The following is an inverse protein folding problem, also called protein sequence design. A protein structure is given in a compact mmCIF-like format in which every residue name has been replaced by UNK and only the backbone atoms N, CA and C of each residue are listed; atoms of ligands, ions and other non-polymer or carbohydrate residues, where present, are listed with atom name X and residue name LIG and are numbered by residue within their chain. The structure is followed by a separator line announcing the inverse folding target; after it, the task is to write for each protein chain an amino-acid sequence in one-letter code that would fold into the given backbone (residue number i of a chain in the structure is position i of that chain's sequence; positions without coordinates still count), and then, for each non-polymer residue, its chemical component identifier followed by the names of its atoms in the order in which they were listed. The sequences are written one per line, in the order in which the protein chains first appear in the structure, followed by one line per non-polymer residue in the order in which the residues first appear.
data_IF_788478276607
#
_entry.id   IF_788478276607
#
_cell.length_a   1.000
_cell.length_b   1.000
_cell.length_c   1.000
_cell.angle_alpha   90.00
_cell.angle_beta   90.00
_cell.angle_gamma   90.00
#
_symmetry.space_group_name_H-M   'P 1'
#
loop_
_entity.id
_entity.type
_entity.pdbx_description
1 polymer ?
#
# COMPACT_ATOMS: atom_id res chain seq x y z
N UNK A 1 4.09 3.67 -17.38
CA UNK A 1 5.76 3.60 -16.50
C UNK A 1 5.89 2.57 -17.12
N UNK A 2 7.02 1.84 -16.92
CA UNK A 2 7.80 0.83 -16.95
C UNK A 2 8.07 -0.13 -15.94
N UNK A 3 7.62 -1.00 -16.26
CA UNK A 3 8.15 -2.09 -15.10
C UNK A 3 9.46 -1.95 -14.73
N UNK A 4 9.86 -2.08 -13.56
CA UNK A 4 11.47 -2.36 -13.27
C UNK A 4 11.79 -3.60 -12.91
N UNK A 5 10.69 -4.44 -12.19
CA UNK A 5 11.29 -5.69 -11.63
C UNK A 5 10.29 -6.59 -12.24
N UNK A 6 10.84 -8.18 -12.47
CA UNK A 6 9.80 -9.21 -12.03
C UNK A 6 8.87 -8.86 -11.58
N UNK A 7 8.70 -8.46 -10.41
CA UNK A 7 7.90 -8.18 -9.34
C UNK A 7 6.87 -7.31 -9.84
N UNK A 8 7.31 -5.85 -10.31
CA UNK A 8 6.55 -4.93 -11.29
C UNK A 8 5.39 -5.68 -12.54
N UNK A 9 6.02 -6.74 -13.40
CA UNK A 9 5.75 -7.28 -14.01
C UNK A 9 4.70 -8.27 -14.00
N UNK A 10 4.55 -9.12 -12.66
CA UNK A 10 3.86 -10.05 -12.27
C UNK A 10 2.32 -8.89 -11.96
N UNK A 11 1.98 -8.00 -11.13
CA UNK A 11 1.32 -7.36 -10.95
C UNK A 11 0.52 -6.49 -11.96
N UNK A 12 1.20 -6.31 -13.28
CA UNK A 12 0.78 -5.57 -14.73
C UNK A 12 0.30 -6.82 -14.99
N UNK A 13 0.28 -7.89 -14.81
CA UNK A 13 -0.52 -9.05 -15.59
C UNK A 13 -1.59 -9.73 -14.78
N UNK A 14 -1.43 -9.23 -13.29
CA UNK A 14 -2.30 -10.19 -12.42
C UNK A 14 -1.82 -11.39 -11.88
N UNK A 15 -0.80 -11.45 -12.01
CA UNK A 15 -0.25 -12.56 -11.32
C UNK A 15 -0.15 -12.74 -10.18
N UNK A 16 0.24 -11.23 -9.77
CA UNK A 16 1.12 -11.13 -7.96
C UNK A 16 -0.75 -10.86 -7.04
N UNK A 17 -0.70 -11.74 -6.41
CA UNK A 17 -2.12 -11.52 -5.17
C UNK A 17 -1.39 -10.74 -3.89
N UNK A 18 -0.54 -10.07 -3.94
CA UNK A 18 -0.02 -9.36 -2.74
C UNK A 18 -0.81 -8.57 -2.37
N UNK A 19 -0.82 -7.09 -1.30
CA UNK A 19 -1.42 -6.08 -0.70
C UNK A 19 -1.80 -5.29 -1.79
N UNK A 20 -3.28 -4.50 -1.33
CA UNK A 20 -2.95 -3.08 -2.38
C UNK A 20 -1.90 -2.23 -2.00
N UNK A 21 -1.55 -2.12 -0.98
CA UNK A 21 -0.28 -1.52 -0.63
C UNK A 21 1.23 -1.81 -1.14
N UNK A 22 1.05 -3.30 -1.61
CA UNK A 22 2.33 -3.56 -2.20
C UNK A 22 2.33 -3.18 -3.85
N UNK A 23 1.17 -3.24 -4.53
CA UNK A 23 0.59 -3.25 -5.76
C UNK A 23 0.85 -1.81 -5.62
N UNK A 24 -0.11 -1.17 -5.05
CA UNK A 24 -0.09 0.69 -5.49
C UNK A 24 1.57 1.21 -5.52
N UNK A 25 2.66 0.70 -4.53
CA UNK A 25 3.80 0.69 -4.57
C UNK A 25 4.48 0.48 -5.91
N UNK A 26 4.32 -0.91 -6.06
CA UNK A 26 5.13 -1.33 -7.39
C UNK A 26 5.08 -1.00 -8.45
N UNK A 27 3.31 -0.90 -8.57
CA UNK A 27 2.69 0.36 -9.72
C UNK A 27 3.55 1.71 -9.63
N UNK A 28 3.50 2.66 -8.52
CA UNK A 28 4.54 4.08 -8.77
C UNK A 28 5.90 3.88 -9.16
N UNK A 29 6.41 2.53 -9.30
CA UNK A 29 7.92 1.98 -9.47
C UNK A 29 9.06 2.47 -8.63
N UNK A 30 8.46 2.27 -7.02
CA UNK A 30 8.85 2.72 -5.57
C UNK A 30 9.62 1.55 -4.97
N UNK A 31 10.61 1.12 -4.23
CA UNK A 31 11.20 0.16 -4.23
C UNK A 31 10.61 0.27 -2.57
N UNK A 32 10.69 -0.73 -1.47
CA UNK A 32 10.27 -0.45 -0.37
C UNK A 32 10.91 0.23 0.88
N UNK A 33 12.87 0.69 0.25
CA UNK A 33 13.24 2.03 0.87
C UNK A 33 12.34 3.17 0.40
N UNK A 34 12.53 3.68 -0.93
CA UNK A 34 12.13 4.79 -1.52
C UNK A 34 10.68 5.01 -0.79
N UNK A 35 9.98 4.27 -0.30
CA UNK A 35 8.33 4.18 0.29
C UNK A 35 8.75 4.93 1.50
N UNK A 36 9.42 3.78 2.20
CA UNK A 36 9.78 4.44 3.47
C UNK A 36 10.89 5.96 3.53
N UNK A 37 11.73 6.52 2.67
CA UNK A 37 12.00 7.64 2.81
C UNK A 37 10.71 8.59 2.54
N UNK A 38 9.52 8.50 1.34
CA UNK A 38 8.93 9.32 0.89
C UNK A 38 7.67 9.30 1.81
N UNK A 39 7.78 8.55 2.94
CA UNK A 39 6.49 8.25 3.86
C UNK A 39 6.43 8.81 5.50
N UNK A 40 8.25 8.86 5.92
CA UNK A 40 8.84 8.58 6.95
C UNK A 40 8.08 7.21 7.95
N UNK A 41 7.67 6.18 7.34
CA UNK A 41 7.59 4.86 7.94
C UNK A 41 8.69 4.14 7.96
N UNK A 42 8.98 3.56 9.12
CA UNK A 42 10.80 2.32 8.93
C UNK A 42 9.92 1.43 7.94
N UNK A 43 11.06 0.79 7.08
CA UNK A 43 11.06 -0.39 6.21
C UNK A 43 10.43 -1.40 6.74
N UNK A 44 10.84 -1.74 7.71
CA UNK A 44 10.43 -3.21 8.39
C UNK A 44 8.98 -3.04 8.55
N UNK A 45 8.36 -1.94 8.75
CA UNK A 45 6.99 -1.65 9.23
C UNK A 45 6.41 -1.55 7.46
N UNK A 46 6.44 -1.04 6.81
CA UNK A 46 5.99 -1.14 5.55
C UNK A 46 6.19 -2.89 5.04
N UNK A 47 7.48 -3.80 5.25
CA UNK A 47 7.67 -4.71 5.11
C UNK A 47 6.35 -5.65 5.55
N UNK A 48 6.12 -5.64 7.11
CA UNK A 48 5.01 -6.34 7.51
C UNK A 48 3.56 -5.91 7.05
N UNK A 49 3.54 -4.71 6.81
CA UNK A 49 1.79 -4.24 5.98
C UNK A 49 2.02 -5.24 4.73
N UNK A 50 3.01 -5.14 3.94
CA UNK A 50 3.15 -5.65 2.71
C UNK A 50 2.77 -7.22 2.93
N UNK A 51 3.21 -7.74 3.61
CA UNK A 51 3.17 -9.48 3.91
C UNK A 51 2.18 -10.09 4.68
N UNK A 52 1.11 -8.85 4.98
CA UNK A 52 -0.08 -9.23 5.85
C UNK A 52 0.47 -9.45 7.24
N UNK A 53 1.55 -8.81 7.65
CA UNK A 53 2.02 -10.14 8.96
C UNK A 53 1.70 -8.44 10.38
N UNK A 54 1.47 -7.70 9.47
CA UNK A 54 0.15 -6.84 10.69
C UNK A 54 -0.53 -6.30 9.34
N UNK A 55 -2.27 -6.08 9.87
CA UNK A 55 -2.95 -5.67 9.32
C UNK A 55 -3.26 -3.77 9.22
N UNK A 56 -2.85 -3.77 7.58
CA UNK A 56 -2.90 -1.89 7.43
C UNK A 56 -4.60 -1.97 7.63
N UNK A 57 -5.27 -2.62 7.75
CA UNK A 57 -6.85 -1.92 8.05
C UNK A 57 -6.43 -1.37 10.01
N UNK A 58 -5.51 -2.01 10.63
CA UNK A 58 -5.50 -1.44 12.33
C UNK A 58 -4.32 0.06 11.99
N UNK A 59 -3.61 0.08 11.27
CA UNK A 59 -2.82 0.86 11.00
C UNK A 59 -3.11 2.17 11.43
N UNK A 60 -2.85 3.10 12.09
CA UNK A 60 -2.94 4.31 12.90
C UNK A 60 -3.46 5.41 11.57
N UNK A 61 -4.31 6.55 11.95
CA UNK A 61 -4.35 7.24 10.57
C UNK A 61 -3.07 8.27 10.38
N UNK A 62 -2.61 8.57 11.25
CA UNK A 62 -1.57 9.30 10.65
C UNK A 62 -0.53 8.44 10.27
N UNK A 63 -0.27 7.12 10.40
CA UNK A 63 0.04 6.08 9.14
C UNK A 63 -0.43 5.78 7.92
N UNK A 64 -1.77 5.70 7.81
CA UNK A 64 -1.76 5.73 6.54
C UNK A 64 -2.29 7.63 5.74
N UNK A 65 -2.36 8.27 6.22
CA UNK A 65 -2.28 9.59 5.52
C UNK A 65 -0.81 9.69 4.85
N UNK A 66 0.22 8.88 5.87
CA UNK A 66 1.49 9.38 4.97
C UNK A 66 1.86 8.35 3.90
N UNK A 67 1.18 7.38 3.73
CA UNK A 67 1.18 5.81 2.82
C UNK A 67 0.51 6.78 1.82
N UNK A 68 -0.47 7.59 2.20
CA UNK A 68 -1.46 7.70 0.84
C UNK A 68 -0.83 9.22 0.25
N UNK A 69 0.03 10.42 1.11
CA UNK A 69 0.36 11.17 0.84
C UNK A 69 1.70 11.02 -0.25
N UNK A 70 2.64 9.71 -0.05
CA UNK A 70 3.71 9.64 -0.81
C UNK A 70 3.17 8.35 -2.13
N UNK A 71 2.22 7.93 -1.86
CA UNK A 71 1.59 7.16 -3.12
C UNK A 71 0.86 8.14 -4.04
N UNK A 72 0.22 9.12 -3.46
CA UNK A 72 -0.74 9.71 -4.15
C UNK A 72 -1.81 9.42 -4.34
N UNK A 73 -2.40 8.67 -3.44
CA UNK A 73 -4.08 7.89 -3.58
C UNK A 73 -4.40 7.61 -2.47
N UNK A 74 -6.04 7.71 -2.15
CA UNK A 74 -6.79 7.48 -0.92
C UNK A 74 -6.29 6.64 -0.39
N UNK A 75 -7.42 6.99 0.77
CA UNK A 75 -7.43 6.01 2.23
C UNK A 75 -7.68 4.21 1.69
N UNK A 76 -8.82 4.53 0.91
CA UNK A 76 -9.81 3.21 0.64
C UNK A 76 -8.78 2.18 -0.26
N UNK A 77 -7.88 3.17 -1.20
CA UNK A 77 -6.68 2.37 -2.03
C UNK A 77 -5.76 1.13 -1.30
N UNK A 78 -5.70 1.41 0.24
CA UNK A 78 -4.51 0.41 0.59
C UNK A 78 -5.34 -0.27 1.72
N UNK A 79 -6.86 -0.01 1.91
CA UNK A 79 -7.61 -0.46 3.06
C UNK A 79 -8.05 -2.60 2.11
N UNK A 80 -8.00 -3.12 3.09
CA UNK A 80 -7.95 -4.77 2.53
C UNK A 80 -9.25 -5.00 3.09
N UNK A 81 -10.21 -4.72 4.15
CA UNK A 81 -10.97 -5.03 4.31
C UNK A 81 -12.95 -4.12 3.79
N UNK A 82 -13.26 -4.95 3.47
CA UNK A 82 -14.01 -4.71 2.38
C UNK A 82 -15.09 -4.55 4.05
N UNK A 83 -15.52 -5.17 4.76
CA UNK A 83 -16.25 -4.47 5.74
C UNK A 83 -16.21 -2.93 6.04
N UNK A 84 -14.51 -2.46 6.06
CA UNK A 84 -14.16 -1.70 6.66
C UNK A 84 -14.67 -0.48 5.83
N UNK A 85 -13.74 -0.78 4.76
CA UNK A 85 -14.87 0.20 3.27
C UNK A 85 -15.69 0.51 3.34
N UNK A 86 -17.11 -0.34 3.18
CA UNK A 86 -18.40 0.17 3.51
C UNK A 86 -18.79 0.57 4.36
N UNK A 87 -18.26 0.23 5.66
CA UNK A 87 -18.29 1.92 6.94
C UNK A 87 -17.88 2.67 6.59
N UNK A 88 -16.30 2.70 6.10
CA UNK A 88 -15.98 4.39 5.90
C UNK A 88 -16.57 4.95 4.79
N UNK A 89 -17.29 4.40 3.61
CA UNK A 89 -18.05 4.91 2.78
C UNK A 89 -19.51 5.36 3.31
N UNK A 90 -19.88 4.90 4.04
CA UNK A 90 -21.35 5.45 5.01
C UNK A 90 -20.84 6.74 5.60
N UNK A 91 -19.75 7.08 5.71
CA UNK A 91 -19.69 8.19 6.95
C UNK A 91 -19.09 9.63 5.98
N UNK A 92 -19.81 10.42 5.81
CA UNK A 92 -19.92 11.73 4.99
C UNK A 92 -19.90 13.34 5.63
#
# INVERSE_FOLDING_TARGET
MTPKTAEALRIKRGLDRGTKLRRLRVEKGYSQSELSAFSGIPVNTLRKYEQSATPINSAKLKTLIALCLALNCKVEDVIESEELLHRYRAVK
#
